data_IF_098301030680
#
_entry.id   IF_098301030680
#
_cell.length_a   1.000
_cell.length_b   1.000
_cell.length_c   1.000
_cell.angle_alpha   90.00
_cell.angle_beta   90.00
_cell.angle_gamma   90.00
#
_symmetry.space_group_name_H-M   'P 1'
#
loop_
_entity.id
_entity.type
_entity.pdbx_description
1 polymer ?
#
# COMPACT_ATOMS: atom_id res chain seq x y z
N UNK A 1 -14.04 13.82 -29.95
CA UNK A 1 -15.02 13.48 -29.31
C UNK A 1 -15.63 12.49 -28.99
N UNK A 2 -16.61 11.72 -27.93
CA UNK A 2 -16.97 10.88 -28.05
C UNK A 2 -17.34 9.84 -29.33
N UNK A 3 -18.39 10.91 -29.76
CA UNK A 3 -19.09 10.64 -31.45
C UNK A 3 -17.87 9.99 -32.17
N UNK A 4 -16.74 10.95 -32.35
CA UNK A 4 -15.48 10.68 -33.53
C UNK A 4 -14.81 9.47 -32.60
N UNK A 5 -14.75 8.71 -31.69
CA UNK A 5 -14.21 7.70 -31.06
C UNK A 5 -15.29 6.46 -31.46
N UNK A 6 -16.49 6.57 -32.01
CA UNK A 6 -17.12 5.79 -32.22
C UNK A 6 -17.21 5.50 -33.34
N UNK A 7 -16.90 6.23 -34.42
CA UNK A 7 -16.99 5.68 -35.54
C UNK A 7 -15.56 5.80 -36.20
N UNK A 8 -14.18 5.50 -35.34
CA UNK A 8 -13.11 5.19 -35.44
C UNK A 8 -13.43 3.33 -35.62
N UNK A 9 -12.33 2.77 -36.73
CA UNK A 9 -12.35 1.71 -37.13
C UNK A 9 -11.96 0.99 -35.24
N UNK A 10 -12.13 0.17 -34.78
CA UNK A 10 -11.55 -0.69 -33.49
C UNK A 10 -10.25 -1.16 -33.52
N UNK A 11 -9.76 -1.28 -35.21
CA UNK A 11 -8.64 -1.72 -35.41
C UNK A 11 -7.15 -0.75 -35.30
N UNK A 12 -7.88 0.36 -35.65
CA UNK A 12 -7.02 1.84 -35.64
C UNK A 12 -6.76 2.45 -33.97
N UNK A 13 -7.65 1.95 -33.43
CA UNK A 13 -7.39 2.13 -31.73
C UNK A 13 -6.84 1.08 -31.35
N UNK A 14 -6.97 -0.16 -31.59
CA UNK A 14 -6.57 -1.12 -31.28
C UNK A 14 -4.99 -1.10 -31.52
N UNK A 15 -4.35 -0.46 -32.62
CA UNK A 15 -3.25 -0.16 -33.03
C UNK A 15 -2.33 0.93 -31.87
N UNK A 16 -2.99 1.50 -31.72
CA UNK A 16 -2.53 3.11 -30.61
C UNK A 16 -2.41 2.74 -29.44
N UNK A 17 -3.72 2.07 -29.15
CA UNK A 17 -3.51 2.08 -27.69
C UNK A 17 -3.72 0.31 -27.15
N UNK A 18 -3.12 -0.57 -28.00
CA UNK A 18 -3.57 -1.93 -27.56
C UNK A 18 -4.91 -2.31 -27.48
N UNK A 19 -4.98 -3.30 -26.20
CA UNK A 19 -6.49 -3.99 -25.98
C UNK A 19 -7.27 -2.72 -25.40
N UNK A 20 -6.83 -1.55 -24.57
CA UNK A 20 -7.54 -0.53 -24.31
C UNK A 20 -8.23 -0.03 -25.45
N UNK A 21 -7.62 0.03 -26.47
CA UNK A 21 -8.05 0.91 -27.86
C UNK A 21 -9.38 0.24 -28.29
N UNK A 22 -9.43 -1.04 -27.63
CA UNK A 22 -10.97 -2.09 -28.41
C UNK A 22 -12.05 -1.81 -27.10
N UNK A 23 -11.34 -1.53 -26.14
CA UNK A 23 -12.45 -1.12 -24.73
C UNK A 23 -12.98 0.39 -24.94
N UNK A 24 -11.99 1.27 -25.19
CA UNK A 24 -12.31 2.78 -25.55
C UNK A 24 -13.51 2.80 -26.43
N UNK A 25 -13.40 2.22 -27.77
CA UNK A 25 -13.84 1.99 -28.83
C UNK A 25 -15.68 1.64 -28.39
N UNK A 26 -15.95 0.26 -27.66
CA UNK A 26 -16.70 -0.38 -27.18
C UNK A 26 -17.72 0.58 -26.12
N UNK A 27 -16.55 1.50 -25.14
CA UNK A 27 -17.15 2.21 -24.13
C UNK A 27 -17.91 4.24 -25.05
N UNK A 28 -17.22 3.96 -26.55
CA UNK A 28 -17.67 5.18 -26.57
C UNK A 28 -19.37 4.30 -27.45
N UNK A 29 -19.75 3.39 -27.67
CA UNK A 29 -20.50 2.95 -28.30
C UNK A 29 -21.76 2.44 -27.05
N UNK A 30 -20.80 2.75 -25.90
CA UNK A 30 -22.37 2.48 -24.87
C UNK A 30 -22.32 0.48 -24.37
N UNK A 31 -21.33 -0.56 -25.19
CA UNK A 31 -21.14 -1.39 -24.95
C UNK A 31 -20.08 -1.60 -23.68
N UNK A 32 -20.51 -2.63 -22.62
CA UNK A 32 -19.98 -2.86 -21.77
C UNK A 32 -21.01 -4.08 -21.06
N UNK A 33 -20.06 -5.41 -21.07
CA UNK A 33 -20.53 -7.17 -21.07
C UNK A 33 -20.26 -7.16 -19.36
N UNK A 34 -19.23 -6.31 -19.22
CA UNK A 34 -18.92 -7.09 -17.69
C UNK A 34 -19.86 -7.13 -16.44
N UNK A 35 -19.39 -8.21 -16.10
CA UNK A 35 -21.24 -8.33 -15.03
C UNK A 35 -21.11 -7.50 -13.57
N UNK A 36 -22.36 -7.27 -13.08
CA UNK A 36 -22.41 -7.17 -11.66
C UNK A 36 -21.49 -8.18 -10.45
N UNK A 37 -20.66 -7.79 -10.12
CA UNK A 37 -20.18 -8.56 -9.07
C UNK A 37 -20.16 -7.51 -7.46
N UNK A 38 -21.01 -7.85 -7.08
CA UNK A 38 -21.63 -7.35 -5.58
C UNK A 38 -20.21 -7.36 -4.90
N UNK A 39 -19.62 -8.54 -4.70
CA UNK A 39 -18.17 -8.96 -3.93
C UNK A 39 -17.22 -8.30 -4.55
N UNK A 40 -16.94 -8.11 -5.57
CA UNK A 40 -15.74 -7.09 -6.03
C UNK A 40 -15.28 -6.06 -5.29
N UNK A 41 -16.42 -5.21 -4.53
CA UNK A 41 -15.95 -3.97 -3.46
C UNK A 41 -15.74 -4.58 -2.69
N UNK A 42 -15.89 -5.84 -1.91
CA UNK A 42 -15.38 -6.22 -1.04
C UNK A 42 -14.19 -6.88 -0.86
N UNK A 43 -13.34 -6.57 -1.36
CA UNK A 43 -11.97 -7.72 -1.87
C UNK A 43 -11.10 -6.84 -1.86
N UNK A 44 -10.29 -6.42 -0.95
CA UNK A 44 -9.29 -5.37 -1.29
C UNK A 44 -8.20 -5.69 -1.85
N UNK A 45 -7.29 -5.44 -2.79
CA UNK A 45 -6.40 -6.09 -3.35
C UNK A 45 -5.36 -5.71 -2.86
N UNK A 46 -4.57 -4.74 -2.49
CA UNK A 46 -3.90 -3.66 -1.73
C UNK A 46 -4.51 -2.92 -0.70
N UNK A 47 -3.62 -2.61 0.54
CA UNK A 47 -3.76 -1.91 1.82
C UNK A 47 -2.35 -0.66 1.59
N UNK A 48 -2.81 0.58 1.18
CA UNK A 48 -1.91 1.46 1.51
C UNK A 48 -1.44 2.73 2.57
N UNK A 49 -0.86 3.41 2.64
CA UNK A 49 -0.89 4.92 3.27
C UNK A 49 0.63 5.76 2.68
N UNK A 50 0.09 6.90 2.59
CA UNK A 50 1.20 7.81 2.10
C UNK A 50 0.91 9.09 2.49
N UNK A 51 2.12 9.57 2.57
CA UNK A 51 2.01 10.84 3.37
C UNK A 51 2.40 12.17 2.71
N UNK A 52 2.51 13.13 2.21
CA UNK A 52 3.07 14.01 2.00
C UNK A 52 3.32 15.11 2.89
N UNK A 53 4.73 15.45 2.70
CA UNK A 53 5.31 15.93 4.06
C UNK A 53 5.16 17.50 3.61
N UNK A 54 5.39 18.15 4.84
CA UNK A 54 4.80 19.21 5.02
C UNK A 54 5.95 20.35 4.50
N UNK A 55 6.98 20.13 4.13
CA UNK A 55 7.98 20.60 3.72
C UNK A 55 9.28 19.38 2.97
N UNK A 56 9.42 19.21 1.90
CA UNK A 56 10.27 18.62 1.25
C UNK A 56 11.56 18.63 2.08
N UNK A 57 12.27 17.15 2.26
CA UNK A 57 13.16 17.33 2.73
C UNK A 57 14.71 16.23 2.48
N UNK A 58 15.30 16.06 2.94
CA UNK A 58 16.77 15.35 2.87
C UNK A 58 16.90 14.90 3.38
N UNK A 59 16.12 15.02 5.30
CA UNK A 59 16.53 14.08 6.39
C UNK A 59 16.56 12.83 6.36
N UNK A 60 17.25 12.00 6.20
CA UNK A 60 17.32 10.40 5.80
C UNK A 60 16.26 9.81 7.27
N UNK A 61 16.77 10.40 8.47
CA UNK A 61 15.90 10.13 9.49
C UNK A 61 14.77 10.32 9.92
N UNK A 62 13.98 11.78 9.08
CA UNK A 62 13.24 12.07 8.85
C UNK A 62 12.06 10.99 8.24
N UNK A 63 12.55 10.54 7.07
CA UNK A 63 12.31 10.18 6.19
C UNK A 63 11.55 8.88 6.52
N UNK A 64 12.81 7.77 7.55
CA UNK A 64 12.55 6.43 8.03
C UNK A 64 12.29 6.65 8.62
N UNK A 65 12.02 7.89 9.99
CA UNK A 65 10.35 7.75 10.41
C UNK A 65 8.89 7.55 10.76
N UNK A 66 8.75 8.12 9.21
CA UNK A 66 7.54 8.60 8.47
C UNK A 66 7.29 7.42 7.81
N UNK A 67 8.41 6.32 7.11
CA UNK A 67 8.27 5.07 6.41
C UNK A 67 7.76 4.37 7.20
N UNK A 68 8.06 4.26 8.79
CA UNK A 68 8.07 3.54 9.88
C UNK A 68 6.45 3.62 10.64
N UNK A 69 5.92 4.86 10.58
CA UNK A 69 4.83 5.33 10.94
C UNK A 69 3.78 4.79 9.70
N UNK A 70 3.56 5.06 8.40
CA UNK A 70 2.73 4.36 7.53
C UNK A 70 3.13 3.07 7.46
N UNK A 71 4.37 2.28 7.74
CA UNK A 71 4.06 0.53 8.18
C UNK A 71 3.26 0.15 8.89
N UNK A 72 3.33 0.80 10.53
CA UNK A 72 2.60 0.66 11.33
C UNK A 72 1.09 0.68 10.86
N UNK A 73 0.74 2.17 10.69
CA UNK A 73 -0.65 2.30 10.02
C UNK A 73 -1.10 0.96 9.10
N UNK A 74 -0.60 0.78 7.96
CA UNK A 74 -1.13 -0.08 7.07
C UNK A 74 -1.16 -1.21 7.55
N UNK A 75 -0.07 -1.86 8.71
CA UNK A 75 -0.13 -3.68 9.13
C UNK A 75 -1.43 -3.49 10.15
N UNK A 76 -1.91 -2.38 11.01
CA UNK A 76 -2.70 -2.38 11.86
C UNK A 76 -4.04 -2.29 10.66
N UNK A 77 -3.84 -1.93 9.82
CA UNK A 77 -5.67 -1.46 8.86
C UNK A 77 -5.59 -2.96 8.57
N UNK A 78 -4.47 -3.81 7.50
CA UNK A 78 -4.27 -5.19 7.31
C UNK A 78 -4.76 -6.14 8.62
N UNK A 79 -4.68 -5.97 9.65
CA UNK A 79 -5.24 -6.72 10.80
C UNK A 79 -6.59 -6.92 11.15
N UNK A 80 -6.92 -5.54 11.11
CA UNK A 80 -8.98 -4.96 11.02
C UNK A 80 -8.96 -6.26 9.72
N UNK A 81 -8.89 -6.04 8.68
CA UNK A 81 -9.43 -6.21 7.55
C UNK A 81 -9.08 -8.42 7.97
N UNK A 82 -7.94 -8.72 8.61
CA UNK A 82 -8.46 -10.40 8.72
C UNK A 82 -7.58 -10.93 7.42
N UNK A 83 -6.26 -9.80 6.71
CA UNK A 83 -5.49 -10.14 5.94
C UNK A 83 -4.14 -10.10 6.18
N UNK A 84 -3.07 -11.21 5.63
CA UNK A 84 -1.91 -10.72 5.71
C UNK A 84 -1.35 -10.38 4.15
N UNK A 85 -0.44 -10.14 3.62
CA UNK A 85 0.05 -9.69 2.59
C UNK A 85 1.63 -9.57 2.67
N UNK A 86 2.03 -9.93 0.85
CA UNK A 86 3.42 -10.73 0.83
C UNK A 86 4.54 -9.26 -0.35
N UNK A 87 3.63 -8.55 -0.82
CA UNK A 87 4.24 -7.75 -1.80
C UNK A 87 3.95 -6.07 -0.56
N UNK A 88 5.39 -6.28 -0.59
CA UNK A 88 5.51 -4.93 -0.08
C UNK A 88 6.18 -3.68 -1.05
N UNK A 89 5.62 -2.61 -1.26
CA UNK A 89 5.76 -1.29 -2.38
C UNK A 89 6.07 -0.08 -1.32
N UNK A 90 7.51 0.15 -1.80
CA UNK A 90 7.63 1.81 -1.55
C UNK A 90 7.38 2.32 -2.45
N UNK A 91 6.98 4.00 -2.22
CA UNK A 91 6.96 5.38 -3.26
C UNK A 91 7.33 6.27 -2.51
N UNK A 92 8.14 7.03 -3.55
CA UNK A 92 8.81 7.97 -3.17
C UNK A 92 8.79 9.04 -4.74
N UNK A 93 8.32 10.49 -3.93
CA UNK A 93 8.41 11.11 -4.68
C UNK A 93 9.01 12.66 -4.52
N UNK A 94 9.86 12.92 -5.70
CA UNK A 94 10.55 14.28 -5.20
C UNK A 94 9.87 15.01 -5.38
N UNK A 95 10.54 16.64 -5.14
CA UNK A 95 9.72 18.08 -5.61
C UNK A 95 9.57 18.35 -7.00
N UNK A 96 10.12 18.09 -7.82
CA UNK A 96 9.93 17.94 -9.40
C UNK A 96 8.96 16.96 -9.56
N UNK A 97 8.27 16.49 -8.71
CA UNK A 97 7.12 15.66 -9.35
C UNK A 97 7.20 13.84 -9.83
N UNK A 98 8.69 13.88 -9.68
CA UNK A 98 9.14 12.67 -10.27
C UNK A 98 8.61 11.65 -9.39
N UNK A 99 8.20 10.29 -9.69
CA UNK A 99 7.84 9.26 -8.24
C UNK A 99 8.25 7.85 -9.08
N UNK A 100 9.18 7.62 -8.27
CA UNK A 100 9.70 6.12 -8.27
C UNK A 100 9.05 4.88 -7.39
N UNK A 101 9.12 4.05 -7.77
CA UNK A 101 8.37 3.01 -6.79
C UNK A 101 9.50 1.91 -6.94
N UNK A 102 9.34 1.30 -5.77
CA UNK A 102 9.74 -0.32 -5.99
C UNK A 102 9.13 -0.98 -5.03
N UNK A 103 9.01 -2.37 -5.38
CA UNK A 103 8.43 -3.63 -4.83
C UNK A 103 9.41 -4.69 -4.39
N UNK A 104 8.86 -5.11 -3.22
CA UNK A 104 9.77 -6.65 -3.24
C UNK A 104 8.34 -7.91 -2.65
N UNK A 105 8.61 -9.19 -3.39
CA UNK A 105 7.73 -10.19 -2.69
C UNK A 105 8.39 -10.98 -1.73
N UNK A 106 7.94 -11.14 -0.49
CA UNK A 106 8.82 -12.07 0.45
C UNK A 106 7.44 -13.86 0.01
N UNK A 107 8.08 -14.95 0.43
CA UNK A 107 8.00 -16.01 0.42
C UNK A 107 6.33 -16.51 1.37
N UNK A 108 6.73 -15.77 2.40
CA UNK A 108 5.73 -15.48 3.53
C UNK A 108 4.92 -14.41 3.41
N UNK A 109 3.55 -14.41 3.93
CA UNK A 109 2.48 -13.71 4.04
C UNK A 109 2.68 -12.96 5.77
N UNK A 110 2.84 -11.57 5.70
CA UNK A 110 2.67 -10.67 6.98
C UNK A 110 2.00 -9.82 7.13
N UNK A 111 1.70 -9.26 8.42
CA UNK A 111 0.69 -8.16 8.62
C UNK A 111 2.38 -7.67 9.60
N UNK A 112 3.17 -7.93 9.77
CA UNK A 112 4.13 -7.50 10.78
C UNK A 112 4.79 -6.05 10.49
N UNK A 113 4.69 -4.73 11.28
CA UNK A 113 4.98 -3.31 10.85
C UNK A 113 6.40 -3.87 10.58
N UNK A 114 6.92 -4.25 11.24
CA UNK A 114 8.58 -4.29 11.97
C UNK A 114 9.23 -4.88 10.37
N UNK A 115 8.88 -6.32 9.71
CA UNK A 115 9.43 -6.80 9.15
C UNK A 115 8.89 -5.87 7.55
N UNK A 116 7.78 -5.21 7.49
CA UNK A 116 6.99 -4.28 5.80
C UNK A 116 8.45 -3.61 6.15
N UNK A 117 8.29 -3.00 7.42
CA UNK A 117 9.41 -1.77 7.50
C UNK A 117 10.93 -1.78 7.02
N UNK A 118 11.57 -3.43 7.32
CA UNK A 118 12.91 -3.93 7.26
C UNK A 118 12.62 -3.81 5.37
N UNK A 119 11.84 -4.36 5.06
CA UNK A 119 11.56 -4.16 3.41
C UNK A 119 11.83 -2.67 2.65
N UNK A 120 10.95 -1.73 3.34
CA UNK A 120 10.89 -0.33 2.96
C UNK A 120 12.40 0.71 3.16
N UNK A 121 12.66 0.19 4.26
CA UNK A 121 14.27 0.11 4.63
C UNK A 121 14.94 0.02 3.81
N UNK A 122 15.22 -1.18 3.48
CA UNK A 122 15.94 -1.69 2.49
C UNK A 122 15.80 -1.61 0.62
N UNK A 123 14.60 -0.90 0.52
CA UNK A 123 14.18 -0.50 -0.68
C UNK A 123 14.93 1.02 -0.79
N UNK A 124 14.58 1.84 0.76
CA UNK A 124 14.73 3.05 0.51
C UNK A 124 16.30 3.44 0.07
N UNK A 125 17.38 2.62 1.21
CA UNK A 125 18.75 2.84 1.22
C UNK A 125 19.24 2.65 -0.16
N UNK A 126 18.50 1.64 -0.77
CA UNK A 126 19.08 1.00 -2.35
C UNK A 126 18.65 2.40 -3.27
N UNK A 127 17.99 2.79 -3.14
CA UNK A 127 16.85 3.56 -4.63
C UNK A 127 16.98 5.33 -4.02
N UNK A 128 17.09 5.64 -3.21
CA UNK A 128 17.15 7.11 -2.90
C UNK A 128 18.75 7.49 -2.77
N UNK A 129 18.49 8.65 -3.55
CA UNK A 129 19.97 8.79 -3.59
C UNK A 129 20.10 10.35 -3.49
N UNK A 130 19.19 10.70 -2.29
CA UNK A 130 19.54 12.39 -1.16
C UNK A 130 18.56 13.32 -2.30
N UNK A 131 18.11 13.19 -3.33
CA UNK A 131 16.91 14.22 -3.77
C UNK A 131 15.87 14.63 -2.93
N UNK A 132 15.59 15.78 -2.35
CA UNK A 132 14.62 15.97 -1.48
C UNK A 132 13.02 15.48 -1.93
N UNK A 133 12.96 15.08 -0.93
CA UNK A 133 11.46 14.10 -0.69
C UNK A 133 10.00 14.60 -0.28
N UNK A 134 9.56 14.73 -1.36
CA UNK A 134 8.24 15.51 -0.72
C UNK A 134 7.13 14.61 -0.40
N UNK A 135 6.65 13.04 -1.17
CA UNK A 135 5.81 12.09 -0.47
C UNK A 135 6.36 11.00 -0.10
N UNK A 136 5.87 10.28 0.83
CA UNK A 136 6.81 8.62 0.94
C UNK A 136 5.07 8.04 1.15
N UNK A 137 5.25 6.64 0.41
CA UNK A 137 4.06 5.79 0.94
C UNK A 137 4.82 4.32 1.07
N UNK A 138 3.69 3.51 1.72
CA UNK A 138 4.34 2.31 1.81
C UNK A 138 2.71 1.39 1.59
N UNK A 139 2.63 0.77 0.79
CA UNK A 139 1.72 -0.05 0.13
C UNK A 139 1.99 -1.45 0.29
N UNK A 140 0.94 -2.26 1.04
CA UNK A 140 1.09 -4.14 0.67
C UNK A 140 0.09 -4.59 -0.43
N UNK A 141 0.39 -5.52 -1.05
CA UNK A 141 -0.57 -6.36 -1.89
C UNK A 141 -0.19 -7.86 -1.83
N UNK A 142 -0.71 -8.61 -2.70
CA UNK A 142 -0.83 -10.35 -2.61
C UNK A 142 -1.07 -10.49 -1.37
N UNK A 143 -2.64 -10.47 -1.36
CA UNK A 143 -3.27 -10.28 0.26
C UNK A 143 -3.48 -12.13 0.36
N UNK A 144 -3.93 -12.49 1.66
CA UNK A 144 -4.39 -13.91 1.69
C UNK A 144 -4.86 -13.68 3.01
N UNK A 145 -6.07 -13.80 3.61
CA UNK A 145 -7.00 -14.34 4.62
C UNK A 145 -6.48 -14.95 5.94
N UNK A 146 -6.07 -14.33 6.94
CA UNK A 146 -5.65 -15.43 8.24
C UNK A 146 -6.37 -16.67 8.21
N UNK A 147 -7.29 -17.11 7.77
CA UNK A 147 -8.23 -17.86 7.92
C UNK A 147 -8.00 -19.04 7.16
N UNK A 148 -7.64 -18.41 6.06
CA UNK A 148 -6.52 -19.30 4.49
C UNK A 148 -5.45 -19.89 5.06
N UNK A 149 -4.33 -18.77 5.74
CA UNK A 149 -3.21 -19.16 6.26
C UNK A 149 -3.21 -19.98 7.41
N UNK A 150 -3.62 -19.88 8.52
CA UNK A 150 -3.94 -21.12 9.59
C UNK A 150 -4.16 -22.60 9.33
N UNK A 151 -5.09 -22.42 8.06
CA UNK A 151 -5.48 -23.71 7.80
C UNK A 151 -3.93 -24.72 6.74
N UNK A 152 -2.74 -23.76 6.84
CA UNK A 152 -2.21 -23.84 5.91
C UNK A 152 -0.82 -23.91 6.80
N UNK A 153 -0.20 -24.37 8.17
CA UNK A 153 0.86 -24.32 9.39
C UNK A 153 2.17 -24.21 8.71
N UNK A 154 2.43 -22.88 8.90
CA UNK A 154 4.05 -22.86 8.02
C UNK A 154 5.13 -23.37 9.20
N UNK A 155 5.80 -23.26 8.87
CA UNK A 155 7.48 -23.78 9.42
C UNK A 155 7.84 -23.25 10.54
N UNK A 156 7.52 -22.00 10.32
CA UNK A 156 8.44 -20.23 11.60
C UNK A 156 7.12 -19.55 12.20
N UNK A 157 5.82 -19.75 12.85
CA UNK A 157 4.96 -19.52 13.28
C UNK A 157 5.62 -18.26 14.17
N UNK A 158 4.94 -16.88 14.17
CA UNK A 158 5.29 -15.95 14.82
C UNK A 158 5.12 -16.65 17.03
N UNK A 159 5.54 -16.33 17.87
CA UNK A 159 5.51 -16.28 18.89
C UNK A 159 4.07 -15.95 19.45
N UNK A 160 3.57 -16.76 20.39
CA UNK A 160 1.98 -16.63 21.12
C UNK A 160 2.06 -15.10 21.69
N UNK A 161 3.62 -14.79 22.29
CA UNK A 161 3.49 -13.64 22.96
C UNK A 161 3.67 -12.74 22.41
N UNK A 162 4.48 -12.35 20.67
CA UNK A 162 4.53 -11.14 19.91
C UNK A 162 2.66 -11.43 19.81
N UNK A 163 2.39 -11.93 19.06
CA UNK A 163 0.83 -11.83 18.77
C UNK A 163 -0.36 -11.25 20.13
N UNK A 164 -0.27 -11.81 20.67
CA UNK A 164 -0.75 -11.40 22.11
C UNK A 164 -0.30 -9.55 22.38
N UNK A 165 0.97 -9.18 22.51
CA UNK A 165 1.76 -7.67 22.24
C UNK A 165 0.92 -7.18 21.50
N UNK A 166 0.89 -7.46 19.95
CA UNK A 166 0.07 -6.31 18.95
C UNK A 166 -1.42 -6.26 19.03
N UNK A 167 -1.69 -7.59 19.29
CA UNK A 167 -2.83 -7.71 19.53
C UNK A 167 -3.27 -6.47 20.80
N UNK A 168 -3.17 -6.74 21.99
CA UNK A 168 -3.27 -5.61 23.09
C UNK A 168 -2.79 -4.40 22.78
N UNK A 169 -1.98 -4.10 21.49
CA UNK A 169 -1.51 -2.73 21.44
C UNK A 169 -2.89 -2.02 20.50
N UNK A 170 -2.99 -2.72 19.54
CA UNK A 170 -4.46 -2.36 18.63
C UNK A 170 -5.64 -2.45 19.59
N UNK A 171 -5.96 -3.02 20.25
CA UNK A 171 -7.04 -2.78 21.55
C UNK A 171 -6.81 -1.69 22.03
N UNK A 172 -5.95 -1.14 22.91
CA UNK A 172 -5.92 0.36 23.32
C UNK A 172 -5.83 1.32 22.60
N UNK A 173 -5.70 1.17 20.98
CA UNK A 173 -5.43 2.21 20.10
C UNK A 173 -7.42 2.51 19.76
N UNK A 174 -7.94 1.39 19.22
CA UNK A 174 -9.49 1.06 19.26
C UNK A 174 -10.13 1.67 20.13
N UNK A 175 -9.41 1.54 21.90
CA UNK A 175 -10.18 2.39 22.79
C UNK A 175 -9.92 3.55 22.97
N UNK A 176 -9.34 3.94 23.22
CA UNK A 176 -8.43 4.98 23.64
C UNK A 176 -7.91 6.16 22.43
N UNK A 177 -8.23 5.44 20.94
CA UNK A 177 -7.72 6.65 19.92
C UNK A 177 -5.95 6.39 19.50
N UNK A 178 -5.45 6.28 18.26
CA UNK A 178 -4.01 6.76 18.15
C UNK A 178 -3.33 6.60 18.35
N UNK A 179 -3.52 7.39 19.33
CA UNK A 179 -2.35 8.75 20.00
C UNK A 179 -2.10 7.98 21.50
N UNK A 180 -3.13 7.03 21.87
CA UNK A 180 -3.26 6.16 23.29
C UNK A 180 -1.86 5.49 23.42
N UNK A 181 -1.49 5.22 22.21
CA UNK A 181 0.19 4.28 22.11
C UNK A 181 0.31 4.61 20.96
N UNK A 182 1.96 5.06 20.81
CA UNK A 182 2.83 4.75 19.89
C UNK A 182 4.30 4.72 20.26
N UNK A 183 5.05 4.69 19.09
CA UNK A 183 6.82 4.43 19.08
C UNK A 183 6.71 5.58 19.48
N UNK A 184 7.72 5.75 20.27
CA UNK A 184 8.52 7.08 21.01
C UNK A 184 9.53 7.62 19.68
N UNK A 185 9.86 6.47 18.65
CA UNK A 185 10.16 6.79 17.20
C UNK A 185 9.23 8.09 16.50
N UNK A 186 8.00 8.13 16.69
CA UNK A 186 6.51 9.03 15.89
C UNK A 186 6.71 10.49 17.31
N UNK A 187 7.34 10.27 18.27
CA UNK A 187 6.85 11.99 18.94
C UNK A 187 7.75 13.60 18.08
N UNK A 188 8.13 12.74 16.78
CA UNK A 188 8.76 13.74 15.75
C UNK A 188 7.92 14.16 13.89
N UNK A 189 7.16 12.94 14.23
CA UNK A 189 6.87 12.74 13.20
C UNK A 189 5.87 13.53 12.89
N UNK A 190 5.66 14.84 12.16
CA UNK A 190 4.56 15.77 11.91
C UNK A 190 3.29 15.30 11.86
N UNK A 191 2.60 15.04 13.20
CA UNK A 191 1.00 14.88 13.57
C UNK A 191 0.36 15.66 12.67
N UNK A 192 -0.12 15.94 11.15
CA UNK A 192 -1.16 16.21 10.48
C UNK A 192 -1.94 14.38 10.39
N UNK A 193 -2.84 14.20 11.69
CA UNK A 193 -3.87 13.42 11.05
C UNK A 193 -5.15 14.55 11.65
N UNK A 194 -5.68 15.75 10.75
CA UNK A 194 -6.39 16.75 10.75
C UNK A 194 -6.99 15.87 8.89
#
# INVERSE_FOLDING_TARGET
>A
TIGDLAHIPPDVLKRMFGANGYLIWQSSNGIDHSPVDPAMVLSSKSCGHELTLPEDTTDQERIMRCALFLCDAVARRMRHAGYRGRTVTLKLRSADFKTITRSRTRSSFTDNAEEIFADIAAMLRANWLGEPVRLIGVNVSGFSSVKHLERQLGLFPRTMEQDKLVQTVDMLKDKYGDNAIQRASFLQVPSKME
#
